data_IF_599706304663
#
_entry.id   IF_599706304663
#
_cell.length_a   1.000
_cell.length_b   1.000
_cell.length_c   1.000
_cell.angle_alpha   90.00
_cell.angle_beta   90.00
_cell.angle_gamma   90.00
#
_symmetry.space_group_name_H-M   'P 1'
#
loop_
_entity.id
_entity.type
_entity.pdbx_description
1 polymer ?
#
# COMPACT_ATOMS: atom_id res chain seq x y z
N UNK A 1 3.94 -16.21 8.48
CA UNK A 1 3.62 -16.50 6.91
C UNK A 1 3.74 -15.82 6.05
N UNK A 2 2.91 -14.42 6.85
CA UNK A 2 2.45 -13.03 5.76
C UNK A 2 3.08 -11.66 7.03
N UNK A 3 3.63 -11.39 5.93
CA UNK A 3 3.57 -9.55 6.13
C UNK A 3 2.91 -8.50 5.70
N UNK A 4 2.48 -7.91 6.88
CA UNK A 4 1.52 -6.99 6.64
C UNK A 4 2.14 -5.52 6.87
N UNK A 5 2.31 -4.79 5.38
CA UNK A 5 3.11 -3.35 5.49
C UNK A 5 1.89 -2.59 5.26
N UNK A 6 1.48 -2.08 6.67
CA UNK A 6 0.03 -0.91 7.19
C UNK A 6 0.57 -0.01 7.15
N UNK A 7 1.36 0.47 7.75
CA UNK A 7 2.16 1.88 8.30
C UNK A 7 1.77 2.59 7.62
N UNK A 8 1.17 3.96 7.94
CA UNK A 8 1.12 4.96 6.61
C UNK A 8 0.63 6.45 7.14
N UNK A 9 1.24 7.50 6.94
CA UNK A 9 0.84 8.80 6.42
C UNK A 9 0.32 9.50 5.63
N UNK A 10 -0.17 10.63 6.25
CA UNK A 10 -1.19 11.57 4.96
C UNK A 10 -1.03 13.06 5.44
N UNK A 11 -0.34 13.88 5.62
CA UNK A 11 -0.19 14.78 5.65
C UNK A 11 -0.66 15.97 5.36
N UNK A 12 -0.95 15.76 3.97
CA UNK A 12 -1.30 16.66 2.91
C UNK A 12 -2.75 16.30 2.41
N UNK A 13 -3.85 15.97 3.48
CA UNK A 13 -5.32 15.30 3.05
C UNK A 13 -6.04 16.81 2.12
N UNK A 14 -6.28 16.96 0.99
CA UNK A 14 -7.18 18.23 0.88
C UNK A 14 -6.06 19.16 0.07
N UNK A 15 -4.92 19.10 -0.01
CA UNK A 15 -4.29 19.93 0.11
C UNK A 15 -3.94 20.07 -1.83
N UNK A 16 -3.89 21.45 -2.23
CA UNK A 16 -3.25 21.87 -3.37
C UNK A 16 -2.27 22.26 -3.69
N UNK A 17 -2.02 23.19 -4.92
CA UNK A 17 -0.71 23.69 -4.87
C UNK A 17 -0.75 24.55 -4.16
N UNK A 18 -1.88 25.69 -3.83
CA UNK A 18 -2.10 26.74 -3.17
C UNK A 18 -1.41 26.19 -1.49
N UNK A 19 -1.12 25.70 -1.03
CA UNK A 19 -0.67 24.57 0.53
C UNK A 19 0.63 24.93 0.46
N UNK A 20 1.41 25.32 1.54
CA UNK A 20 2.74 25.01 1.73
C UNK A 20 3.20 23.69 2.56
N UNK A 21 3.61 23.57 0.66
CA UNK A 21 4.76 22.12 0.91
C UNK A 21 5.71 22.48 1.24
N UNK A 22 6.78 21.76 2.35
CA UNK A 22 7.66 21.76 2.67
C UNK A 22 8.57 20.81 2.53
N UNK A 23 10.03 21.09 2.31
CA UNK A 23 10.52 19.68 2.01
C UNK A 23 10.82 18.43 3.08
N UNK A 24 10.47 19.22 4.25
CA UNK A 24 10.45 18.58 5.54
C UNK A 24 8.82 17.32 5.93
N UNK A 25 7.37 17.77 4.95
CA UNK A 25 6.63 17.17 4.93
C UNK A 25 6.39 16.03 3.88
N UNK A 26 7.54 16.29 2.78
CA UNK A 26 7.76 15.50 1.54
C UNK A 26 8.67 14.69 2.43
N UNK A 27 9.45 14.63 3.26
CA UNK A 27 10.82 13.64 3.58
C UNK A 27 9.94 12.87 5.05
N UNK A 28 9.11 13.30 5.39
CA UNK A 28 8.24 12.40 6.58
C UNK A 28 7.50 11.47 5.61
N UNK A 29 6.72 12.07 4.41
CA UNK A 29 5.95 11.12 4.04
C UNK A 29 6.46 9.98 3.21
N UNK A 30 7.40 10.30 2.53
CA UNK A 30 8.39 9.35 1.74
C UNK A 30 9.07 8.17 2.91
N UNK A 31 9.83 8.85 3.98
CA UNK A 31 9.88 7.77 5.16
C UNK A 31 9.15 6.58 5.58
N UNK A 32 7.70 7.44 5.66
CA UNK A 32 7.23 6.38 6.24
C UNK A 32 6.22 5.62 5.31
N UNK A 33 6.38 6.32 4.35
CA UNK A 33 5.11 5.35 3.01
C UNK A 33 5.89 4.13 2.14
N UNK A 34 7.48 5.28 2.16
CA UNK A 34 8.72 4.24 0.96
C UNK A 34 9.34 3.68 2.03
N UNK A 35 10.02 3.91 2.59
CA UNK A 35 11.51 3.75 3.04
C UNK A 35 10.73 2.64 4.11
N UNK A 36 10.11 3.32 5.06
CA UNK A 36 9.71 2.42 6.58
C UNK A 36 9.18 0.85 4.97
N UNK A 37 8.02 0.69 4.76
CA UNK A 37 8.04 -0.26 4.00
C UNK A 37 9.29 -1.37 3.44
N UNK A 38 10.28 -0.43 2.89
CA UNK A 38 11.26 -1.19 2.44
C UNK A 38 12.08 -1.72 3.27
N UNK A 39 12.73 -0.97 4.55
CA UNK A 39 13.32 -1.78 5.51
C UNK A 39 12.37 -2.51 6.47
N UNK A 40 11.03 -2.78 6.80
CA UNK A 40 10.22 -3.56 7.18
C UNK A 40 10.45 -4.88 6.27
N UNK A 41 10.17 -4.74 5.22
CA UNK A 41 10.39 -6.30 4.07
C UNK A 41 11.59 -6.70 4.19
N UNK A 42 12.72 -5.89 4.22
CA UNK A 42 14.20 -5.77 3.65
C UNK A 42 14.74 -6.95 5.96
N UNK A 43 14.23 -6.19 6.39
CA UNK A 43 14.37 -6.79 7.85
C UNK A 43 13.20 -8.57 8.46
N UNK A 44 12.15 -8.31 7.52
CA UNK A 44 11.35 -9.51 8.21
C UNK A 44 11.86 -10.56 7.29
N UNK A 45 12.12 -9.92 5.77
CA UNK A 45 12.55 -11.42 4.52
C UNK A 45 13.15 -12.41 5.06
N UNK A 46 14.20 -12.69 5.74
CA UNK A 46 14.66 -13.83 6.72
C UNK A 46 13.83 -14.80 6.97
N UNK A 47 12.72 -14.24 7.74
CA UNK A 47 11.35 -14.69 8.59
C UNK A 47 10.78 -15.03 7.36
N UNK A 48 10.26 -14.65 6.60
CA UNK A 48 9.11 -14.88 5.13
C UNK A 48 10.04 -16.52 4.47
N UNK A 49 10.86 -15.79 4.10
CA UNK A 49 11.58 -16.69 3.33
C UNK A 49 11.78 -18.85 3.64
N UNK A 50 11.59 -18.57 5.38
CA UNK A 50 11.24 -19.96 6.04
C UNK A 50 10.13 -20.44 5.92
N UNK A 51 8.86 -19.77 5.00
CA UNK A 51 7.44 -19.73 5.28
C UNK A 51 7.23 -21.08 4.23
N UNK A 52 6.26 -21.99 3.86
CA UNK A 52 6.02 -22.94 3.02
C UNK A 52 5.19 -22.07 2.02
N UNK A 53 4.72 -20.70 2.00
CA UNK A 53 4.04 -20.19 1.24
C UNK A 53 4.31 -18.80 1.90
N UNK A 54 5.24 -18.09 1.30
CA UNK A 54 5.28 -16.57 2.17
C UNK A 54 4.51 -15.74 1.53
N UNK A 55 3.65 -14.32 1.99
CA UNK A 55 3.10 -13.58 1.14
C UNK A 55 4.00 -12.12 2.51
N UNK A 56 3.75 -11.18 1.67
CA UNK A 56 3.85 -9.80 1.79
C UNK A 56 2.47 -8.76 0.75
N UNK A 57 1.96 -8.10 2.16
CA UNK A 57 1.02 -7.67 1.32
C UNK A 57 1.32 -6.00 2.12
N UNK A 58 1.06 -5.06 0.97
CA UNK A 58 1.58 -3.86 1.05
C UNK A 58 0.34 -3.00 0.85
N UNK A 59 -0.16 -2.21 1.89
CA UNK A 59 -1.32 -1.12 1.74
C UNK A 59 -1.30 0.11 1.41
N UNK A 60 -1.41 0.23 -0.01
CA UNK A 60 -1.55 1.10 -0.95
C UNK A 60 -2.76 2.25 -0.93
N UNK A 61 -2.72 2.59 -2.28
CA UNK A 61 -3.90 3.09 -2.14
C UNK A 61 -4.58 3.98 -3.93
N UNK A 62 -5.59 3.63 -4.26
CA UNK A 62 -6.11 4.35 -5.64
C UNK A 62 -5.34 5.85 -5.65
N UNK A 63 -5.24 6.39 -5.17
CA UNK A 63 -4.42 7.97 -5.14
C UNK A 63 -2.79 7.23 -5.86
N UNK A 64 -2.41 6.11 -5.56
CA UNK A 64 -0.73 5.81 -6.20
C UNK A 64 -0.96 5.28 -7.28
N UNK A 65 -2.31 5.68 -7.83
CA UNK A 65 -2.32 4.94 -9.58
C UNK A 65 -2.31 6.28 -10.35
N UNK A 66 -1.72 5.97 -11.54
CA UNK A 66 -0.98 7.05 -12.38
C UNK A 66 -2.04 7.21 -13.16
N UNK A 67 -3.19 6.26 -13.43
CA UNK A 67 -4.17 7.06 -14.62
C UNK A 67 -5.00 7.30 -14.02
N UNK A 68 -5.82 7.26 -12.07
CA UNK A 68 -6.47 7.78 -11.62
C UNK A 68 -5.90 8.96 -11.14
N UNK A 69 -5.08 9.93 -12.05
CA UNK A 69 -4.45 11.17 -11.23
C UNK A 69 -5.88 11.97 -11.14
N UNK A 70 -6.20 12.74 -10.06
CA UNK A 70 -7.35 13.62 -9.71
C UNK A 70 -6.50 15.30 -9.03
N UNK A 71 -5.18 15.55 -9.37
CA UNK A 71 -4.47 16.35 -8.60
C UNK A 71 -4.82 16.43 -7.04
N UNK A 72 -4.00 17.47 -6.43
CA UNK A 72 -3.79 17.57 -4.91
C UNK A 72 -3.18 16.20 -3.75
N UNK A 73 -3.13 16.66 -2.69
CA UNK A 73 -2.06 15.47 -1.88
C UNK A 73 -0.88 15.11 -2.49
N UNK A 74 -0.30 16.09 -3.26
CA UNK A 74 1.20 15.67 -3.80
C UNK A 74 1.59 14.66 -3.00
N UNK A 75 2.18 15.01 -2.11
CA UNK A 75 3.43 13.56 -1.34
C UNK A 75 2.84 12.39 -0.56
N UNK A 76 1.18 12.19 -0.77
CA UNK A 76 0.81 11.29 -0.63
C UNK A 76 0.76 10.30 -1.71
N UNK A 77 0.32 11.19 -2.58
CA UNK A 77 0.12 10.07 -3.92
C UNK A 77 1.39 9.84 -4.58
N UNK A 78 2.06 10.65 -4.48
CA UNK A 78 3.77 10.48 -4.84
C UNK A 78 4.11 9.45 -3.79
N UNK A 79 4.17 9.07 -2.92
CA UNK A 79 4.52 8.20 -2.05
C UNK A 79 4.16 6.67 -2.16
N UNK A 80 2.46 6.75 -2.40
CA UNK A 80 1.31 5.92 -2.80
C UNK A 80 1.95 5.08 -4.36
N UNK A 81 2.61 5.87 -5.43
CA UNK A 81 2.53 5.69 -6.62
C UNK A 81 4.11 4.85 -6.35
N UNK A 82 4.85 5.26 -5.69
CA UNK A 82 6.74 4.81 -5.50
C UNK A 82 6.41 3.68 -4.43
N UNK A 83 5.40 3.32 -3.55
CA UNK A 83 5.11 2.05 -3.11
C UNK A 83 4.25 0.66 -4.13
N UNK A 84 3.47 1.39 -5.09
CA UNK A 84 2.97 0.34 -5.83
C UNK A 84 4.54 -0.08 -6.91
N UNK A 85 4.86 0.82 -6.97
CA UNK A 85 5.91 0.42 -8.42
C UNK A 85 6.85 -0.66 -7.55
N UNK A 86 7.62 -0.18 -6.05
CA UNK A 86 8.10 -1.03 -5.05
C UNK A 86 7.37 -2.76 -4.75
N UNK A 87 6.46 -2.87 -4.48
CA UNK A 87 5.98 -3.75 -4.63
C UNK A 87 5.84 -4.53 -5.80
N UNK A 88 5.28 -4.34 -7.36
CA UNK A 88 5.91 -4.53 -8.09
C UNK A 88 7.08 -5.68 -8.49
N UNK A 89 8.31 -4.64 -8.01
CA UNK A 89 9.61 -4.73 -8.00
C UNK A 89 10.13 -6.16 -7.60
N UNK A 90 9.34 -5.99 -6.16
CA UNK A 90 9.70 -7.05 -5.16
C UNK A 90 8.59 -7.99 -5.84
N UNK A 91 7.56 -8.07 -6.13
CA UNK A 91 6.89 -9.31 -7.21
C UNK A 91 7.55 -10.13 -7.66
N UNK A 92 8.45 -9.29 -8.67
CA UNK A 92 9.54 -10.16 -9.88
C UNK A 92 10.63 -10.67 -9.01
N UNK A 93 11.15 -10.00 -8.08
CA UNK A 93 12.47 -10.45 -7.18
C UNK A 93 12.71 -11.45 -6.60
N UNK A 94 10.88 -11.44 -6.19
CA UNK A 94 10.86 -12.74 -4.48
C UNK A 94 9.80 -14.10 -5.21
N UNK A 95 9.60 -13.42 -6.73
CA UNK A 95 8.76 -14.70 -7.65
C UNK A 95 9.29 -16.17 -7.33
N UNK A 96 10.72 -15.92 -8.26
CA UNK A 96 11.63 -17.22 -8.01
C UNK A 96 11.72 -18.02 -6.30
N UNK A 97 11.52 -17.28 -5.73
CA UNK A 97 12.02 -17.51 -4.10
C UNK A 97 10.31 -18.47 -3.94
N UNK A 98 9.07 -18.12 -4.40
CA UNK A 98 7.87 -18.74 -3.89
C UNK A 98 7.01 -17.42 -2.75
N UNK A 99 7.70 -16.76 -3.02
CA UNK A 99 6.95 -15.29 -2.20
C UNK A 99 6.65 -14.76 -3.14
N UNK A 100 4.75 -14.65 -2.76
CA UNK A 100 4.12 -13.69 -3.17
C UNK A 100 3.65 -11.88 -2.42
N UNK A 101 3.89 -11.24 -3.92
CA UNK A 101 3.98 -10.07 -3.06
C UNK A 101 2.71 -9.02 -3.79
N UNK A 102 1.59 -8.45 -2.73
CA UNK A 102 0.35 -7.84 -3.18
C UNK A 102 0.37 -6.57 -3.00
N UNK A 103 -0.47 -5.62 -3.64
CA UNK A 103 -0.27 -4.54 -2.97
C UNK A 103 -2.35 -3.58 -2.96
N UNK A 104 -2.76 -3.38 -1.58
CA UNK A 104 -3.94 -3.61 -1.46
C UNK A 104 -4.27 -2.12 -1.52
N UNK A 105 -5.52 -1.15 -2.06
CA UNK A 105 -6.30 -0.58 -1.74
C UNK A 105 -7.19 -0.85 -0.69
N UNK A 106 -7.61 -0.23 0.63
CA UNK A 106 -8.34 -0.41 1.78
C UNK A 106 -9.37 -0.06 1.81
N UNK A 107 -9.57 0.56 0.73
CA UNK A 107 -11.17 1.81 0.74
C UNK A 107 -10.89 3.04 1.23
N UNK A 108 -11.64 4.07 1.44
CA UNK A 108 -11.98 5.32 2.07
C UNK A 108 -12.56 4.67 3.59
N UNK A 109 -11.76 4.60 4.10
CA UNK A 109 -11.83 3.71 5.84
C UNK A 109 -12.36 4.82 6.99
N UNK A 110 -13.46 4.73 7.73
CA UNK A 110 -13.61 5.71 8.99
C UNK A 110 -12.62 5.29 9.89
N UNK A 111 -11.78 6.28 9.63
CA UNK A 111 -10.12 6.12 10.86
C UNK A 111 -9.78 7.59 10.99
N UNK A 112 -9.00 7.82 11.61
CA UNK A 112 -8.17 9.09 12.14
C UNK A 112 -7.81 9.96 10.63
N UNK A 113 -6.81 9.11 10.04
CA UNK A 113 -6.53 9.58 8.28
C UNK A 113 -7.87 9.68 7.23
N UNK A 114 -8.57 9.12 7.53
CA UNK A 114 -10.23 8.56 6.59
C UNK A 114 -10.88 9.77 6.95
N UNK A 115 -11.40 9.82 7.95
CA UNK A 115 -12.02 11.07 8.84
C UNK A 115 -13.61 10.60 8.88
N UNK A 116 -14.48 11.02 9.66
CA UNK A 116 -16.05 10.36 9.68
C UNK A 116 -16.84 10.50 8.58
N UNK A 117 -16.91 10.70 7.23
CA UNK A 117 -16.99 11.12 5.87
C UNK A 117 -16.89 10.32 5.19
N UNK A 118 -16.00 9.21 5.79
CA UNK A 118 -15.34 8.14 4.93
C UNK A 118 -16.26 6.79 4.66
N UNK A 119 -16.15 6.45 3.34
CA UNK A 119 -17.53 5.52 2.56
C UNK A 119 -17.73 4.32 3.66
N UNK A 120 -16.56 3.70 4.05
CA UNK A 120 -16.43 2.50 4.57
C UNK A 120 -16.33 1.95 6.29
N UNK A 121 -16.43 1.42 6.69
CA UNK A 121 -15.90 1.13 8.27
C UNK A 121 -14.78 0.14 8.24
N UNK A 122 -14.44 0.31 9.61
CA UNK A 122 -12.76 -0.44 9.89
C UNK A 122 -13.11 -1.69 9.51
N UNK A 123 -14.34 -2.60 9.88
CA UNK A 123 -14.82 -3.64 9.84
C UNK A 123 -14.99 -4.29 7.92
N UNK A 124 -15.38 -3.57 7.90
CA UNK A 124 -15.82 -3.93 6.16
C UNK A 124 -14.40 -4.01 5.50
N UNK A 125 -13.33 -2.92 5.68
CA UNK A 125 -12.45 -2.97 5.34
C UNK A 125 -11.42 -3.71 5.60
N UNK A 126 -11.23 -3.93 6.58
CA UNK A 126 -10.29 -5.17 7.23
C UNK A 126 -10.81 -6.70 6.85
N UNK A 127 -12.26 -7.13 6.92
CA UNK A 127 -13.17 -8.54 6.56
C UNK A 127 -12.58 -8.46 5.30
N UNK A 128 -13.06 -7.24 4.23
CA UNK A 128 -12.05 -7.69 2.74
C UNK A 128 -10.78 -7.88 2.40
N UNK A 129 -9.40 -7.02 2.97
CA UNK A 129 -8.17 -7.13 2.83
C UNK A 129 -8.09 -8.23 3.42
N UNK A 130 -8.68 -9.05 4.64
CA UNK A 130 -8.32 -10.15 5.01
C UNK A 130 -8.25 -11.36 3.77
N UNK A 131 -9.44 -11.85 3.53
CA UNK A 131 -9.94 -12.03 2.51
C UNK A 131 -9.01 -12.30 1.02
N UNK A 132 -8.26 -10.76 0.74
CA UNK A 132 -7.28 -11.17 -0.44
C UNK A 132 -6.11 -11.69 -0.29
N UNK A 133 -5.64 -10.61 1.41
CA UNK A 133 -4.24 -11.18 1.77
C UNK A 133 -3.83 -12.50 1.79
N UNK A 134 -5.16 -13.58 2.54
CA UNK A 134 -4.87 -14.65 2.61
C UNK A 134 -5.20 -15.97 1.29
N UNK A 135 -5.72 -15.05 0.36
CA UNK A 135 -5.70 -15.33 -1.43
C UNK A 135 -4.01 -14.86 -2.04
N UNK A 136 -3.83 -13.99 -1.68
CA UNK A 136 -2.61 -14.16 -2.12
C UNK A 136 -1.62 -15.65 -2.41
N UNK A 137 -1.30 -15.38 -3.73
CA UNK A 137 -0.23 -16.75 -4.46
C UNK A 137 0.48 -15.62 -5.57
N UNK A 138 1.52 -17.00 -5.80
CA UNK A 138 2.04 -17.30 -6.80
C UNK A 138 1.39 -16.47 -7.78
N UNK A 139 -0.12 -16.90 -8.23
CA UNK A 139 -0.83 -17.01 -9.67
C UNK A 139 -1.31 -15.35 -9.29
N UNK A 140 -0.80 -14.84 -8.43
CA UNK A 140 -1.77 -12.84 -8.50
C UNK A 140 -0.63 -12.37 -7.53
N UNK A 141 0.80 -12.87 -7.77
CA UNK A 141 1.69 -11.73 -7.23
C UNK A 141 1.96 -10.59 -8.23
N UNK A 142 2.21 -9.27 -7.43
CA UNK A 142 2.25 -7.97 -8.61
C UNK A 142 0.95 -7.50 -8.29
N UNK A 143 -0.02 -7.83 -8.02
CA UNK A 143 -1.63 -7.39 -8.15
C UNK A 143 -1.99 -6.43 -7.28
N UNK A 144 -2.64 -5.45 -8.03
CA UNK A 144 -3.07 -4.27 -7.55
C UNK A 144 -4.48 -4.02 -7.10
N UNK A 145 -5.49 -4.46 -6.43
CA UNK A 145 -6.17 -4.14 -6.18
C UNK A 145 -7.51 -3.88 -4.88
N UNK A 146 -8.29 -3.34 -5.14
CA UNK A 146 -9.42 -3.01 -3.90
C UNK A 146 -9.50 -3.96 -2.99
N UNK A 147 -9.75 -3.69 -1.60
CA UNK A 147 -10.53 -4.92 -0.45
C UNK A 147 -11.47 -5.69 -1.10
N UNK A 148 -12.26 -5.57 -1.93
CA UNK A 148 -13.33 -6.16 -2.54
C UNK A 148 -12.90 -6.83 -3.59
N UNK A 149 -11.55 -7.00 -3.97
CA UNK A 149 -10.37 -7.47 -4.95
C UNK A 149 -11.18 -7.72 -6.71
N UNK A 150 -11.41 -6.00 -7.10
CA UNK A 150 -11.67 -5.65 -7.80
C UNK A 150 -9.77 -5.03 -8.21
N UNK A 151 -9.19 -5.66 -9.03
CA UNK A 151 -8.15 -4.84 -9.74
C UNK A 151 -8.31 -3.48 -10.19
N UNK A 152 -7.08 -2.49 -9.73
CA UNK A 152 -6.65 -1.78 -9.95
C UNK A 152 -6.00 -1.25 -10.96
N UNK A 153 -5.86 -0.23 -11.90
CA UNK A 153 -5.13 -0.10 -13.05
C UNK A 153 -3.77 0.79 -12.06
N UNK A 154 -2.49 0.80 -12.77
CA UNK A 154 -1.38 1.65 -11.66
C UNK A 154 -1.25 2.71 -12.46
#
# INVERSE_FOLDING_TARGET
DTLICNAGVMFDKFWSLENDYTPDLWAKTMAANVTGVFFTIDALLPLIRKANAGRIAIISSQMGSNTQSSGGSYAYRASKAAVLNLGRNLANDLAPEGIAVGSDHPGWVQTDMGGAEASITVDQSVSGLFERITALSMTTTGCFETYEGHALPL
#
